data_IF_653955871292
#
_entry.id   IF_653955871292
#
_cell.length_a   1.000
_cell.length_b   1.000
_cell.length_c   1.000
_cell.angle_alpha   90.00
_cell.angle_beta   90.00
_cell.angle_gamma   90.00
#
_symmetry.space_group_name_H-M   'P 1'
#
loop_
_entity.id
_entity.type
_entity.pdbx_description
1 polymer ?
#
# COMPACT_ATOMS: atom_id res chain seq x y z
N UNK A 1 -6.38 6.44 12.47
CA UNK A 1 -6.96 7.76 13.56
C UNK A 1 -7.67 7.70 14.79
N UNK A 2 -7.22 8.16 15.52
CA UNK A 2 -8.08 8.49 16.68
C UNK A 2 -8.69 10.24 16.71
N UNK A 3 -10.07 10.15 16.59
CA UNK A 3 -11.13 11.20 16.11
C UNK A 3 -11.79 11.27 17.78
N UNK A 4 -12.62 12.57 18.14
CA UNK A 4 -13.59 12.53 19.01
C UNK A 4 -14.67 12.00 18.25
N UNK A 5 -15.45 11.09 18.93
CA UNK A 5 -17.24 10.64 18.45
C UNK A 5 -17.95 12.26 18.21
N UNK A 6 -18.65 12.37 17.28
CA UNK A 6 -19.59 12.72 16.83
C UNK A 6 -20.44 13.80 18.27
N UNK A 7 -21.20 12.62 18.91
CA UNK A 7 -21.73 12.95 19.84
C UNK A 7 -21.39 13.73 20.81
N UNK A 8 -19.93 13.58 21.21
CA UNK A 8 -19.40 14.41 22.47
C UNK A 8 -18.82 15.52 22.38
N UNK A 9 -18.97 16.44 23.37
CA UNK A 9 -19.13 18.04 23.32
C UNK A 9 -17.29 18.34 23.31
N UNK A 10 -16.55 19.34 23.26
CA UNK A 10 -15.13 19.70 23.89
C UNK A 10 -14.92 19.27 25.40
N UNK A 11 -13.70 18.86 25.16
CA UNK A 11 -12.72 18.34 26.42
C UNK A 11 -13.07 16.61 26.19
N UNK A 12 -14.35 16.16 25.79
CA UNK A 12 -14.40 14.85 26.12
C UNK A 12 -13.14 13.60 25.37
N UNK A 13 -12.81 13.16 25.88
CA UNK A 13 -11.48 12.24 24.83
C UNK A 13 -12.44 10.94 24.40
N UNK A 14 -12.99 10.39 24.53
CA UNK A 14 -13.94 9.41 24.24
C UNK A 14 -13.56 9.53 22.64
N UNK A 15 -12.42 8.14 22.04
CA UNK A 15 -12.10 8.85 20.80
C UNK A 15 -12.54 6.97 19.99
N UNK A 16 -13.36 7.27 18.66
CA UNK A 16 -13.35 6.78 18.07
C UNK A 16 -12.10 6.57 16.75
N UNK A 17 -11.75 4.89 16.39
CA UNK A 17 -10.82 4.81 15.47
C UNK A 17 -11.51 5.02 13.93
N UNK A 18 -10.81 5.73 13.08
CA UNK A 18 -11.04 6.00 11.96
C UNK A 18 -10.12 5.05 11.11
N UNK A 19 -10.35 4.57 10.04
CA UNK A 19 -10.01 4.13 8.91
C UNK A 19 -8.98 5.36 7.96
N UNK A 20 -8.06 4.97 7.81
CA UNK A 20 -7.49 5.64 6.71
C UNK A 20 -7.10 5.50 5.76
N UNK A 21 -7.24 5.99 4.09
CA UNK A 21 -6.90 5.59 2.88
C UNK A 21 -6.16 6.19 2.46
N UNK A 22 -4.77 5.64 2.19
CA UNK A 22 -3.48 5.45 1.46
C UNK A 22 -3.49 5.25 0.20
N UNK A 23 -2.73 6.44 -0.78
CA UNK A 23 -1.92 5.89 -2.04
C UNK A 23 -0.82 6.19 -2.11
N UNK A 24 0.13 5.90 -2.90
CA UNK A 24 1.76 6.50 -3.59
C UNK A 24 1.13 6.47 -4.72
N UNK A 25 1.97 7.60 -5.25
CA UNK A 25 1.79 7.62 -7.18
C UNK A 25 3.70 7.67 -7.25
N UNK A 26 3.59 6.78 -7.89
CA UNK A 26 5.37 6.65 -7.99
C UNK A 26 5.95 6.69 -9.78
N UNK A 27 6.58 7.47 -10.07
CA UNK A 27 7.16 7.33 -11.59
C UNK A 27 8.82 6.56 -11.39
N UNK A 28 8.88 5.92 -11.87
CA UNK A 28 9.98 4.72 -11.68
C UNK A 28 10.57 5.05 -13.05
N UNK A 29 11.55 3.69 -13.14
CA UNK A 29 12.35 3.95 -14.34
C UNK A 29 11.84 2.84 -15.12
N UNK A 30 11.96 2.41 -16.78
CA UNK A 30 10.95 1.39 -17.18
C UNK A 30 12.06 0.08 -18.11
N UNK A 31 12.71 -0.54 -17.40
CA UNK A 31 13.36 -1.60 -18.55
C UNK A 31 13.11 -2.94 -18.63
N UNK A 32 12.46 -2.90 -19.85
CA UNK A 32 11.51 -3.93 -19.87
C UNK A 32 13.04 -4.89 -20.54
N UNK A 33 12.28 -6.30 -20.52
CA UNK A 33 13.36 -7.45 -21.24
C UNK A 33 12.55 -8.23 -21.96
N UNK A 34 13.69 -9.20 -23.17
CA UNK A 34 12.84 -10.11 -23.81
C UNK A 34 12.49 -11.72 -23.12
N UNK A 35 13.39 -11.48 -21.69
CA UNK A 35 13.78 -12.68 -21.44
C UNK A 35 13.31 -12.27 -19.82
N UNK A 36 12.62 -12.93 -18.87
CA UNK A 36 11.98 -12.69 -17.37
C UNK A 36 13.64 -12.52 -16.87
N UNK A 37 13.50 -11.42 -16.48
CA UNK A 37 15.12 -11.03 -15.69
C UNK A 37 15.38 -11.58 -14.17
N UNK A 38 14.41 -11.59 -13.82
CA UNK A 38 14.64 -12.56 -12.55
C UNK A 38 13.63 -13.92 -12.42
N UNK A 39 13.92 -14.75 -12.60
CA UNK A 39 13.32 -16.21 -12.74
C UNK A 39 13.51 -16.70 -11.14
N UNK A 40 14.70 -16.87 -10.49
CA UNK A 40 14.55 -17.79 -9.37
C UNK A 40 14.21 -16.63 -8.24
N UNK A 41 12.91 -17.60 -7.24
CA UNK A 41 12.57 -16.70 -6.16
C UNK A 41 13.65 -15.94 -5.15
N UNK A 42 13.02 -14.49 -5.39
CA UNK A 42 14.55 -13.82 -3.83
C UNK A 42 14.38 -14.79 -2.66
N UNK A 43 15.37 -14.77 -1.67
CA UNK A 43 15.83 -15.76 -0.94
C UNK A 43 14.30 -14.96 0.55
N UNK A 44 14.26 -13.55 0.47
CA UNK A 44 13.35 -13.06 1.40
C UNK A 44 12.23 -13.40 1.01
N UNK A 45 11.28 -13.82 0.27
CA UNK A 45 9.92 -14.77 0.20
C UNK A 45 9.75 -15.68 0.44
N UNK A 46 11.37 -16.70 0.39
CA UNK A 46 11.04 -17.60 0.71
C UNK A 46 10.33 -18.63 2.15
N UNK A 47 10.48 -17.84 2.75
CA UNK A 47 9.64 -17.95 4.72
C UNK A 47 9.01 -16.97 4.76
N UNK A 48 7.71 -17.32 5.46
CA UNK A 48 6.94 -16.19 5.56
C UNK A 48 7.73 -14.74 6.74
N UNK A 49 7.30 -13.81 6.28
CA UNK A 49 7.74 -12.43 7.07
C UNK A 49 7.57 -12.47 8.25
N UNK A 50 8.54 -12.98 9.26
CA UNK A 50 8.19 -12.70 10.64
C UNK A 50 7.95 -11.86 11.51
N UNK A 51 6.66 -11.36 11.39
CA UNK A 51 6.11 -9.96 12.33
C UNK A 51 7.01 -9.76 13.66
N UNK A 52 7.58 -10.76 14.17
CA UNK A 52 7.84 -11.07 15.77
C UNK A 52 9.67 -10.39 15.00
N UNK A 53 10.52 -10.04 14.37
CA UNK A 53 11.88 -9.60 14.08
C UNK A 53 12.00 -8.10 14.61
N UNK A 54 11.56 -7.68 15.98
CA UNK A 54 11.74 -6.29 16.59
C UNK A 54 13.60 -6.68 16.95
N UNK A 55 14.20 -7.93 16.88
CA UNK A 55 15.61 -7.91 17.61
C UNK A 55 16.64 -7.59 16.77
N UNK A 56 16.54 -7.55 15.37
CA UNK A 56 17.94 -7.41 14.53
C UNK A 56 18.29 -6.28 14.37
N UNK A 57 19.39 -6.26 15.45
CA UNK A 57 20.08 -4.51 15.55
C UNK A 57 20.68 -4.33 14.32
N UNK A 58 21.08 -5.18 13.02
CA UNK A 58 21.39 -4.51 11.95
C UNK A 58 19.91 -4.13 10.69
N UNK A 59 19.91 -3.58 10.31
CA UNK A 59 19.13 -3.06 9.39
C UNK A 59 19.49 -4.65 8.19
N UNK A 60 19.13 -5.47 7.77
CA UNK A 60 19.19 -6.18 6.59
C UNK A 60 18.89 -5.34 5.68
N UNK A 61 19.63 -5.03 4.36
CA UNK A 61 19.24 -4.62 3.29
C UNK A 61 17.59 -5.25 3.28
N UNK A 62 16.67 -4.04 3.36
CA UNK A 62 15.40 -4.46 2.59
C UNK A 62 14.86 -4.97 1.69
N UNK A 63 15.03 -6.80 1.52
CA UNK A 63 15.04 -7.20 0.34
C UNK A 63 14.46 -6.68 -1.00
N UNK A 64 13.33 -5.68 -0.81
CA UNK A 64 12.52 -4.93 -1.52
C UNK A 64 12.87 -3.97 -1.87
N UNK A 65 14.33 -3.43 -1.57
CA UNK A 65 14.80 -2.68 -2.39
C UNK A 65 16.35 -2.80 -3.18
N UNK A 66 16.32 -4.25 -3.41
CA UNK A 66 17.60 -5.04 -3.38
C UNK A 66 18.20 -4.08 -4.95
N UNK A 67 19.03 -3.19 -5.03
CA UNK A 67 19.41 -2.71 -6.30
C UNK A 67 19.67 -3.53 -7.58
N UNK A 68 19.10 -3.42 -8.60
CA UNK A 68 18.85 -3.82 -9.86
C UNK A 68 17.73 -4.98 -9.95
N UNK A 69 16.64 -5.22 -8.76
CA UNK A 69 16.03 -6.16 -8.92
C UNK A 69 14.23 -5.99 -9.41
N UNK A 70 13.80 -4.56 -9.51
CA UNK A 70 12.93 -3.64 -10.35
C UNK A 70 13.32 -2.66 -10.54
N UNK A 71 12.15 -1.78 -11.17
CA UNK A 71 12.44 -0.20 -11.62
C UNK A 71 12.89 0.46 -10.46
N UNK A 72 13.56 1.60 -10.33
CA UNK A 72 14.03 2.84 -9.75
C UNK A 72 13.04 3.73 -9.47
N UNK A 73 13.04 4.07 -8.61
CA UNK A 73 11.79 5.51 -8.25
C UNK A 73 12.42 6.58 -8.29
N UNK A 74 11.85 7.32 -9.28
CA UNK A 74 12.31 8.35 -9.67
C UNK A 74 11.78 9.94 -8.53
N UNK A 75 10.34 9.52 -8.60
CA UNK A 75 9.71 10.77 -7.84
C UNK A 75 8.66 9.51 -7.20
N UNK A 76 7.92 10.41 -5.88
CA UNK A 76 6.69 9.75 -5.21
C UNK A 76 6.52 11.01 -4.57
N UNK A 77 4.73 10.30 -4.71
CA UNK A 77 3.70 11.65 -3.82
C UNK A 77 2.76 10.58 -3.64
N UNK A 78 2.20 11.43 -2.38
CA UNK A 78 0.88 10.20 -1.90
C UNK A 78 -0.41 10.98 -1.93
N UNK A 79 -1.43 10.19 -1.12
CA UNK A 79 -2.64 10.82 -0.82
C UNK A 79 -2.90 9.84 0.44
N UNK A 80 -3.21 10.61 1.30
CA UNK A 80 -4.09 10.34 2.20
C UNK A 80 -5.29 10.81 3.01
N UNK A 81 -6.78 10.20 3.05
CA UNK A 81 -7.89 10.66 3.52
C UNK A 81 -8.57 9.71 4.76
N UNK A 82 -9.72 10.46 5.39
CA UNK A 82 -10.63 9.47 5.89
C UNK A 82 -11.96 9.50 5.52
N UNK A 83 -11.82 10.06 4.52
CA UNK A 83 -13.18 9.92 2.88
C UNK A 83 -13.74 7.91 2.59
N UNK A 84 -14.52 8.18 2.48
CA UNK A 84 -14.83 6.15 2.25
C UNK A 84 -14.30 5.69 0.22
N UNK A 85 -13.93 4.83 0.11
CA UNK A 85 -13.40 4.07 -0.70
C UNK A 85 -13.93 4.86 -1.76
N UNK A 86 -15.26 5.29 -2.09
CA UNK A 86 -15.58 5.93 -3.71
C UNK A 86 -15.19 7.35 -4.08
N UNK A 87 -15.05 8.17 -2.75
CA UNK A 87 -14.29 9.29 -2.50
C UNK A 87 -12.92 9.18 -2.52
N UNK A 88 -12.77 8.54 -1.83
CA UNK A 88 -10.70 8.06 -1.98
C UNK A 88 -10.60 7.54 -3.36
N UNK A 89 -11.45 6.64 -4.37
CA UNK A 89 -11.11 6.93 -6.05
C UNK A 89 -11.60 8.12 -6.50
N UNK A 90 -12.17 8.84 -6.62
CA UNK A 90 -12.27 10.38 -7.33
C UNK A 90 -10.79 11.13 -7.01
N UNK A 91 -10.80 11.24 -5.73
CA UNK A 91 -9.18 11.61 -5.19
C UNK A 91 -7.77 11.46 -5.42
N UNK A 92 -7.87 9.96 -6.00
CA UNK A 92 -6.86 9.60 -6.65
C UNK A 92 -6.27 9.83 -7.60
N UNK A 93 -8.02 9.46 -8.35
CA UNK A 93 -8.06 9.55 -9.67
C UNK A 93 -7.45 11.11 -10.69
N UNK A 94 -8.22 12.20 -9.82
CA UNK A 94 -7.77 13.55 -9.66
C UNK A 94 -6.15 13.74 -9.67
N UNK A 95 -5.78 13.18 -8.43
CA UNK A 95 -4.12 13.32 -8.20
C UNK A 95 -3.20 12.70 -9.16
N UNK A 96 -3.67 11.63 -9.84
CA UNK A 96 -2.75 11.13 -10.70
C UNK A 96 -3.02 11.92 -12.54
N UNK A 97 -4.36 12.41 -12.88
CA UNK A 97 -4.58 13.02 -13.66
C UNK A 97 -3.54 14.27 -13.61
N UNK A 98 -3.54 15.07 -12.94
CA UNK A 98 -2.52 16.51 -12.31
C UNK A 98 -1.49 16.27 -12.29
N UNK A 99 -0.77 15.06 -12.30
CA UNK A 99 0.67 14.35 -12.17
C UNK A 99 0.68 13.57 -13.82
N UNK A 100 -0.30 13.48 -14.48
CA UNK A 100 0.11 13.12 -15.81
C UNK A 100 0.83 11.50 -15.83
N UNK A 101 -0.18 10.97 -14.59
CA UNK A 101 0.03 9.46 -14.55
C UNK A 101 -0.59 8.36 -15.90
N UNK A 102 -1.89 9.15 -16.36
CA UNK A 102 -2.74 8.59 -17.63
C UNK A 102 -1.68 8.74 -18.90
N UNK A 103 -1.08 9.39 -19.48
CA UNK A 103 -0.17 10.07 -20.47
C UNK A 103 1.18 9.00 -20.07
N UNK A 104 1.68 7.84 -19.31
CA UNK A 104 2.55 7.35 -19.02
C UNK A 104 2.99 6.24 -19.76
N UNK A 105 4.04 5.56 -20.32
CA UNK A 105 4.24 5.02 -21.38
C UNK A 105 3.75 3.95 -20.86
N UNK A 106 4.20 3.25 -19.53
CA UNK A 106 3.78 1.90 -19.19
C UNK A 106 2.93 2.16 -17.64
N UNK A 107 2.00 1.81 -17.09
CA UNK A 107 1.31 2.23 -16.40
C UNK A 107 0.76 0.82 -15.46
N UNK A 108 0.95 0.99 -13.91
CA UNK A 108 0.25 -0.22 -13.72
C UNK A 108 -0.18 -0.08 -12.10
N UNK A 109 -0.89 -0.51 -11.29
CA UNK A 109 -2.11 -0.64 -10.15
C UNK A 109 -1.96 -1.86 -9.28
N UNK A 110 -1.47 -1.39 -8.49
CA UNK A 110 -1.13 -2.54 -7.42
C UNK A 110 -1.50 -2.21 -6.36
N UNK A 111 -2.19 -3.39 -5.33
CA UNK A 111 -2.87 -3.23 -4.52
C UNK A 111 -2.73 -4.51 -3.22
N UNK A 112 -3.11 -4.54 -2.57
CA UNK A 112 -3.28 -6.17 -1.68
C UNK A 112 -4.44 -7.27 -2.15
N UNK A 113 -5.17 -7.08 -3.22
CA UNK A 113 -6.32 -7.56 -3.64
C UNK A 113 -7.40 -7.32 -2.86
N UNK A 114 -7.53 -6.47 -1.57
CA UNK A 114 -9.35 -6.07 -1.39
C UNK A 114 -10.25 -5.52 -2.07
N UNK A 115 -11.08 -5.94 -2.13
CA UNK A 115 -12.14 -5.69 -3.21
C UNK A 115 -12.51 -4.35 -3.68
N UNK A 116 -12.28 -3.30 -2.67
CA UNK A 116 -12.68 -2.00 -2.94
C UNK A 116 -11.44 -1.68 -4.17
N UNK A 117 -10.37 -1.97 -3.69
CA UNK A 117 -9.58 -1.88 -4.68
C UNK A 117 -9.79 -2.09 -6.00
N UNK A 118 -9.73 -3.18 -6.07
CA UNK A 118 -10.31 -3.50 -7.79
C UNK A 118 -11.37 -2.73 -8.24
N UNK A 119 -12.08 -2.77 -7.38
CA UNK A 119 -13.35 -1.45 -7.67
C UNK A 119 -13.10 0.24 -8.26
N UNK A 120 -11.80 0.52 -7.19
CA UNK A 120 -11.32 1.88 -8.04
C UNK A 120 -10.43 1.63 -9.27
N UNK A 121 -9.75 0.32 -9.23
CA UNK A 121 -9.30 0.02 -10.35
C UNK A 121 -9.98 0.18 -11.99
N UNK A 122 -10.89 -0.39 -11.58
CA UNK A 122 -11.92 -0.50 -13.35
C UNK A 122 -12.71 0.53 -13.24
N UNK A 123 -13.29 1.34 -12.08
CA UNK A 123 -13.49 3.16 -12.46
C UNK A 123 -13.01 3.87 -12.67
N UNK A 124 -11.94 4.41 -12.58
CA UNK A 124 -10.52 5.09 -12.66
C UNK A 124 -9.46 4.75 -12.98
N UNK A 125 -8.93 3.54 -13.22
CA UNK A 125 -7.50 3.50 -13.65
C UNK A 125 -7.67 2.27 -14.55
N UNK A 126 -8.76 1.81 -15.31
CA UNK A 126 -8.94 0.61 -16.24
C UNK A 126 -8.06 0.45 -17.38
N UNK A 127 -6.86 1.40 -17.98
CA UNK A 127 -6.07 1.27 -18.55
C UNK A 127 -4.86 0.88 -17.99
N UNK A 128 -4.69 0.84 -17.11
CA UNK A 128 -3.50 0.65 -15.89
C UNK A 128 -3.33 -0.86 -15.59
N UNK A 129 -2.66 -1.68 -15.71
CA UNK A 129 -1.85 -3.38 -15.78
C UNK A 129 -2.46 -3.22 -14.04
N UNK A 130 -3.01 -4.07 -13.93
CA UNK A 130 -3.99 -4.55 -12.15
C UNK A 130 -2.56 -5.64 -11.94
N UNK A 131 -2.08 -5.09 -10.74
CA UNK A 131 -0.91 -6.37 -9.89
C UNK A 131 -1.63 -6.47 -8.63
N UNK A 132 -1.77 -7.84 -8.21
CA UNK A 132 -1.82 -8.37 -7.12
C UNK A 132 -0.48 -8.12 -6.61
N UNK A 133 -0.12 -7.48 -5.19
CA UNK A 133 0.80 -7.27 -4.65
C UNK A 133 1.46 -8.66 -4.41
N UNK A 134 3.19 -9.14 -4.20
CA UNK A 134 3.54 -10.29 -4.78
C UNK A 134 3.88 -10.51 -2.99
N UNK A 135 4.29 -9.88 -2.08
CA UNK A 135 4.45 -9.86 -0.61
C UNK A 135 2.93 -10.06 -0.33
N UNK A 136 1.84 -9.76 -0.39
CA UNK A 136 0.48 -10.24 0.34
C UNK A 136 0.55 -11.89 -0.75
N UNK A 137 0.14 -11.94 -2.07
CA UNK A 137 -0.03 -13.15 -2.15
C UNK A 137 1.17 -14.15 -1.37
N UNK A 138 2.34 -13.71 -1.59
CA UNK A 138 3.05 -14.73 -0.62
C UNK A 138 2.69 -14.85 0.45
N UNK A 139 2.41 -14.18 1.27
CA UNK A 139 1.52 -14.44 3.09
C UNK A 139 0.45 -15.19 2.85
N UNK A 140 -0.05 -15.10 2.14
CA UNK A 140 -1.60 -15.80 1.64
C UNK A 140 -1.36 -17.48 1.39
N UNK A 141 -0.66 -17.91 0.70
CA UNK A 141 0.38 -18.98 0.60
C UNK A 141 1.03 -19.43 1.40
N UNK A 142 1.76 -18.88 2.03
CA UNK A 142 2.52 -18.95 3.35
C UNK A 142 1.52 -19.51 4.38
N UNK A 143 0.46 -18.64 4.62
CA UNK A 143 -0.58 -18.88 5.84
C UNK A 143 -1.53 -20.22 5.16
N UNK A 144 -2.14 -20.50 3.91
CA UNK A 144 -2.26 -21.94 3.31
C UNK A 144 -1.48 -23.05 3.94
N UNK A 145 -0.74 -22.91 3.55
CA UNK A 145 1.01 -23.98 3.90
C UNK A 145 1.06 -24.51 5.46
N UNK A 146 1.07 -22.86 5.72
CA UNK A 146 1.05 -23.84 7.64
C UNK A 146 0.07 -23.89 8.07
N UNK A 147 -1.00 -23.85 7.30
CA UNK A 147 -2.59 -24.51 8.11
C UNK A 147 -2.43 -26.11 7.81
N UNK A 148 -1.92 -26.65 6.79
CA UNK A 148 -1.21 -28.12 6.35
C UNK A 148 0.33 -28.48 6.81
N UNK A 149 0.45 -27.84 8.03
CA UNK A 149 1.79 -28.33 8.48
C UNK A 149 3.18 -28.07 7.38
N UNK A 150 2.96 -27.46 6.16
CA UNK A 150 3.88 -27.34 5.68
C UNK A 150 4.64 -26.19 4.90
N UNK A 151 5.44 -26.30 4.73
CA UNK A 151 6.70 -25.55 3.90
C UNK A 151 5.92 -24.39 2.86
N UNK A 152 5.70 -23.45 2.65
CA UNK A 152 5.14 -22.85 1.86
C UNK A 152 6.06 -22.44 0.59
N UNK A 153 7.44 -22.52 0.42
CA UNK A 153 8.34 -21.71 -0.19
C UNK A 153 7.90 -22.35 -1.58
N UNK A 154 7.62 -23.45 -1.58
CA UNK A 154 7.38 -24.49 -3.51
C UNK A 154 6.01 -23.75 -3.71
N UNK A 155 5.15 -23.59 -2.86
CA UNK A 155 3.83 -22.60 -3.94
C UNK A 155 4.46 -21.06 -4.03
N UNK A 156 4.99 -20.59 -3.14
CA UNK A 156 5.49 -19.40 -3.60
C UNK A 156 6.25 -19.60 -4.72
N UNK A 157 7.30 -20.24 -5.05
CA UNK A 157 8.67 -20.49 -6.27
C UNK A 157 7.32 -20.31 -7.04
N UNK A 158 6.14 -21.04 -7.15
CA UNK A 158 5.18 -21.36 -8.23
C UNK A 158 4.85 -20.09 -8.81
N UNK A 159 4.39 -19.81 -7.42
CA UNK A 159 3.74 -18.23 -7.92
C UNK A 159 4.37 -17.33 -8.69
N UNK A 160 5.44 -17.20 -7.87
CA UNK A 160 6.69 -16.37 -8.77
C UNK A 160 6.87 -16.37 -9.78
N UNK A 161 7.11 -17.81 -10.87
CA UNK A 161 7.09 -18.52 -11.90
C UNK A 161 6.09 -18.32 -12.96
N UNK A 162 4.93 -17.73 -12.78
CA UNK A 162 3.85 -17.61 -13.09
C UNK A 162 2.62 -18.77 -12.90
N UNK A 163 3.25 -19.90 -12.09
CA UNK A 163 2.56 -21.39 -12.26
C UNK A 163 1.13 -21.25 -10.93
N UNK A 164 0.65 -20.41 -10.99
CA UNK A 164 -0.52 -19.76 -10.12
C UNK A 164 -1.71 -21.04 -10.60
N UNK A 165 -2.09 -21.32 -11.71
CA UNK A 165 -3.12 -22.22 -11.54
C UNK A 165 -2.54 -23.62 -11.15
N UNK A 166 -1.24 -24.11 -11.27
CA UNK A 166 -0.86 -25.20 -10.30
C UNK A 166 -1.08 -25.32 -8.59
N UNK A 167 -0.46 -24.01 -8.22
CA UNK A 167 -0.87 -24.13 -6.85
C UNK A 167 -2.34 -23.94 -6.42
N UNK A 168 -3.12 -23.51 -7.48
CA UNK A 168 -4.28 -23.06 -7.03
C UNK A 168 -5.24 -25.14 -6.90
N UNK A 169 -4.60 -25.70 -8.31
CA UNK A 169 -5.07 -27.13 -7.95
C UNK A 169 -4.71 -27.69 -7.12
N UNK A 170 -3.46 -27.69 -6.41
CA UNK A 170 -3.12 -28.65 -5.37
C UNK A 170 -3.35 -27.84 -4.11
N UNK A 171 -3.68 -26.90 -3.77
CA UNK A 171 -4.43 -26.45 -2.66
C UNK A 171 -6.00 -26.62 -2.89
N UNK A 172 -6.57 -27.14 -3.63
CA UNK A 172 -7.96 -27.71 -4.22
C UNK A 172 -7.77 -28.97 -3.86
N UNK A 173 -6.93 -29.55 -3.74
CA UNK A 173 -6.82 -30.85 -3.61
C UNK A 173 -6.33 -31.33 -2.11
N UNK A 174 -5.83 -30.77 -1.96
CA UNK A 174 -5.71 -30.64 -0.03
C UNK A 174 -6.71 -30.32 0.57
N UNK A 175 -7.65 -29.61 0.46
CA UNK A 175 -8.95 -29.08 0.67
C UNK A 175 -9.61 -30.02 0.61
N UNK A 176 -10.00 -30.67 0.00
CA UNK A 176 -10.72 -31.88 -0.60
C UNK A 176 -10.55 -33.36 0.49
N UNK A 177 -9.50 -33.16 0.83
CA UNK A 177 -8.82 -34.54 2.00
C UNK A 177 -9.22 -33.86 3.43
N UNK A 178 -9.42 -32.61 3.10
CA UNK A 178 -9.87 -31.89 5.02
C UNK A 178 -11.30 -32.03 4.70
N UNK A 179 -11.75 -32.67 6.43
CA UNK A 179 -12.65 -32.42 7.06
C UNK A 179 -13.15 -30.91 7.13
N UNK A 180 -14.55 -30.52 6.88
CA UNK A 180 -14.84 -28.95 7.18
C UNK A 180 -14.93 -29.70 8.42
N UNK A 181 -14.63 -28.24 9.51
CA UNK A 181 -15.45 -28.70 10.94
C UNK A 181 -16.70 -28.06 10.95
N UNK A 182 -17.68 -28.62 12.24
CA UNK A 182 -18.77 -28.67 12.51
C UNK A 182 -19.31 -27.25 12.36
N UNK A 183 -18.82 -26.26 12.37
CA UNK A 183 -19.34 -24.91 12.66
C UNK A 183 -17.98 -23.85 12.52
N UNK A 184 -17.62 -24.34 10.88
CA UNK A 184 -16.69 -22.90 10.23
C UNK A 184 -16.71 -21.66 10.50
N UNK A 185 -18.21 -21.05 11.34
CA UNK A 185 -17.75 -19.51 11.80
C UNK A 185 -17.17 -19.31 13.21
N UNK A 186 -17.31 -20.45 13.88
CA UNK A 186 -16.74 -20.29 14.91
C UNK A 186 -15.33 -20.59 15.16
N UNK A 187 -15.03 -21.93 13.73
CA UNK A 187 -13.50 -22.58 14.15
C UNK A 187 -12.85 -22.30 12.91
N UNK A 188 -12.54 -20.54 13.18
CA UNK A 188 -11.58 -19.83 11.82
C UNK A 188 -10.28 -20.33 11.74
N UNK A 189 -9.32 -20.94 12.41
CA UNK A 189 -8.33 -21.52 12.49
C UNK A 189 -8.14 -22.72 12.36
N UNK A 190 -9.16 -23.44 11.98
CA UNK A 190 -9.07 -24.58 11.55
C UNK A 190 -8.81 -25.13 10.35
N UNK A 191 -7.40 -25.61 9.70
CA UNK A 191 -6.88 -25.98 8.68
C UNK A 191 -8.09 -25.51 7.37
N UNK A 192 -8.64 -26.70 7.63
CA UNK A 192 -9.98 -26.73 6.52
C UNK A 192 -10.76 -25.28 6.38
N UNK A 193 -10.71 -24.44 6.85
CA UNK A 193 -11.16 -23.10 7.33
C UNK A 193 -10.28 -22.06 6.58
N UNK A 194 -8.77 -21.83 7.41
CA UNK A 194 -7.96 -21.29 6.79
C UNK A 194 -7.42 -21.15 4.88
N UNK A 195 -7.26 -22.71 4.80
CA UNK A 195 -6.97 -23.23 3.57
C UNK A 195 -8.45 -22.76 2.37
N UNK A 196 -9.38 -22.67 2.67
CA UNK A 196 -10.78 -22.14 2.15
C UNK A 196 -10.99 -20.99 1.86
N UNK A 197 -10.34 -20.14 3.09
CA UNK A 197 -10.19 -18.65 2.53
C UNK A 197 -9.07 -18.43 1.78
N UNK A 198 -7.45 -18.97 2.02
CA UNK A 198 -6.60 -18.47 1.44
C UNK A 198 -6.65 -18.68 -0.19
N UNK A 199 -7.45 -19.90 -0.52
CA UNK A 199 -7.69 -20.57 -1.95
C UNK A 199 -8.60 -19.35 -2.33
N UNK A 200 -9.46 -19.19 -1.75
CA UNK A 200 -10.57 -18.23 -2.56
C UNK A 200 -10.30 -16.49 -2.56
N UNK A 201 -8.92 -16.21 -2.11
CA UNK A 201 -8.72 -14.71 -2.06
C UNK A 201 -7.62 -15.34 -3.48
N UNK A 202 -6.85 -16.31 -3.66
CA UNK A 202 -5.72 -16.74 -4.51
C UNK A 202 -6.35 -16.77 -5.80
N UNK A 203 -7.83 -17.11 -5.89
CA UNK A 203 -8.78 -17.62 -6.90
C UNK A 203 -9.19 -16.20 -7.57
N UNK A 204 -9.58 -15.18 -6.61
CA UNK A 204 -10.37 -14.36 -7.30
C UNK A 204 -9.19 -13.38 -7.40
N UNK A 205 -8.12 -13.75 -7.87
CA UNK A 205 -6.98 -12.49 -7.71
C UNK A 205 -6.05 -13.37 -8.92
N UNK A 206 -6.39 -14.46 -9.40
CA UNK A 206 -5.39 -14.99 -10.28
C UNK A 206 -4.90 -14.17 -11.56
N UNK A 207 -5.99 -13.46 -12.32
CA UNK A 207 -5.47 -13.05 -13.27
C UNK A 207 -4.45 -11.58 -13.63
N UNK A 208 -4.12 -11.65 -11.86
CA UNK A 208 -3.29 -10.13 -11.39
C UNK A 208 -2.12 -10.71 -10.92
N UNK A 209 -1.81 -12.26 -11.40
CA UNK A 209 -0.51 -12.66 -11.00
C UNK A 209 0.45 -13.12 -11.72
N UNK A 210 0.45 -12.59 -13.11
CA UNK A 210 1.42 -13.25 -14.05
C UNK A 210 2.86 -12.11 -13.81
N UNK A 211 3.70 -12.76 -13.07
CA UNK A 211 5.01 -12.18 -12.36
C UNK A 211 5.81 -12.04 -13.12
N UNK A 212 6.31 -13.02 -14.06
CA UNK A 212 7.16 -12.59 -15.15
C UNK A 212 6.91 -12.38 -16.07
N UNK A 213 5.89 -11.79 -16.77
CA UNK A 213 5.49 -10.95 -17.42
C UNK A 213 5.59 -9.49 -17.23
N UNK A 214 5.17 -9.07 -15.71
CA UNK A 214 5.20 -7.59 -15.19
C UNK A 214 7.19 -7.95 -15.19
N UNK A 215 7.16 -8.66 -14.93
CA UNK A 215 9.16 -8.51 -15.01
C UNK A 215 9.43 -7.86 -16.06
N UNK A 216 9.09 -8.98 -17.04
CA UNK A 216 9.68 -8.59 -18.29
C UNK A 216 9.18 -7.14 -19.17
N UNK A 217 8.12 -6.79 -18.63
CA UNK A 217 7.58 -5.76 -18.93
C UNK A 217 8.21 -4.78 -17.91
N UNK A 218 9.33 -4.79 -17.20
CA UNK A 218 9.59 -3.52 -16.02
C UNK A 218 8.64 -3.07 -15.45
N UNK A 219 7.60 -4.04 -14.93
CA UNK A 219 6.79 -3.23 -13.88
C UNK A 219 6.99 -3.51 -12.56
N UNK A 220 6.41 -2.48 -11.60
CA UNK A 220 7.03 -3.42 -10.20
C UNK A 220 6.43 -4.13 -9.69
N UNK A 221 6.52 -5.40 -9.30
CA UNK A 221 5.51 -6.22 -8.11
C UNK A 221 5.14 -6.04 -7.05
N UNK A 222 5.79 -5.00 -5.97
CA UNK A 222 5.35 -5.29 -4.82
C UNK A 222 4.80 -3.74 -3.97
N UNK A 223 4.14 -3.57 -3.44
CA UNK A 223 3.36 -2.49 -2.59
C UNK A 223 4.82 -2.35 -1.67
N UNK A 224 5.93 -2.09 -1.68
CA UNK A 224 6.89 -1.79 -0.18
C UNK A 224 6.86 -0.18 -0.21
N UNK A 225 6.53 0.33 -1.14
CA UNK A 225 7.24 1.51 -1.40
C UNK A 225 5.81 2.44 -0.07
N UNK A 226 4.74 1.90 0.04
CA UNK A 226 3.02 2.36 0.51
C UNK A 226 3.53 2.32 2.05
N UNK A 227 4.33 0.87 2.40
CA UNK A 227 4.78 0.28 3.94
C UNK A 227 5.66 1.42 4.28
N UNK A 228 6.59 1.95 4.19
CA UNK A 228 7.66 3.29 4.38
C UNK A 228 6.82 4.34 4.45
N UNK A 229 5.95 4.41 3.08
CA UNK A 229 5.10 5.99 3.49
C UNK A 229 3.98 6.02 4.78
N UNK A 230 3.21 4.82 4.66
CA UNK A 230 2.77 5.00 6.03
C UNK A 230 3.19 4.93 7.07
N UNK A 231 4.24 3.89 7.41
CA UNK A 231 5.19 4.25 9.14
C UNK A 231 5.41 5.90 8.98
N UNK A 232 5.85 6.30 7.92
CA UNK A 232 6.52 7.70 8.26
C UNK A 232 4.82 8.79 8.38
N UNK A 233 3.93 8.90 7.16
CA UNK A 233 2.97 9.66 7.79
C UNK A 233 2.24 9.25 9.52
N UNK A 234 1.98 7.90 9.63
CA UNK A 234 1.75 7.38 10.82
C UNK A 234 2.64 7.60 12.18
N UNK A 235 3.78 8.01 11.67
CA UNK A 235 4.39 8.72 13.31
C UNK A 235 3.75 10.12 13.64
N UNK A 236 3.32 11.00 13.37
CA UNK A 236 2.99 12.09 13.24
C UNK A 236 1.24 12.23 13.62
N UNK A 237 0.59 11.03 13.10
CA UNK A 237 -0.46 10.71 12.86
C UNK A 237 -1.46 9.88 14.09
N UNK A 238 -0.88 9.22 13.69
CA UNK A 238 -1.31 7.74 14.56
C UNK A 238 -0.69 7.43 15.76
N UNK A 239 -1.29 7.00 16.76
CA UNK A 239 -1.31 6.47 18.09
C UNK A 239 -1.98 6.58 18.75
N UNK A 240 -1.85 5.90 20.28
CA UNK A 240 -2.56 5.92 21.48
C UNK A 240 -2.60 7.36 21.89
N UNK A 241 -1.94 7.74 22.02
CA UNK A 241 -1.25 9.59 22.66
C UNK A 241 -1.74 10.80 21.76
N UNK A 242 -2.47 10.14 20.30
CA UNK A 242 -2.70 11.36 19.60
C UNK A 242 -4.01 11.26 19.32
N UNK A 243 -4.70 12.61 19.89
CA UNK A 243 -6.12 12.40 19.40
C UNK A 243 -6.66 13.61 18.96
N UNK A 244 -7.40 13.68 17.41
CA UNK A 244 -8.10 14.54 16.96
C UNK A 244 -9.50 15.40 17.44
N UNK A 245 -9.61 16.42 17.66
CA UNK A 245 -10.64 17.32 18.22
C UNK A 245 -11.98 16.56 17.08
N UNK A 246 -11.88 16.67 15.58
CA UNK A 246 -12.62 16.62 14.84
C UNK A 246 -12.15 15.65 13.40
N UNK A 247 -13.04 14.99 12.51
CA UNK A 247 -12.29 14.89 11.40
C UNK A 247 -12.06 15.50 10.46
N UNK A 248 -12.10 17.02 10.36
CA UNK A 248 -11.56 18.16 9.62
C UNK A 248 -10.43 18.07 9.88
N UNK A 249 -9.75 18.52 11.45
CA UNK A 249 -8.57 18.42 11.79
C UNK A 249 -7.90 17.65 11.23
N UNK A 250 -7.95 16.04 11.38
CA UNK A 250 -7.60 14.93 11.41
C UNK A 250 -7.23 14.87 9.90
N UNK A 251 -8.17 15.13 8.82
CA UNK A 251 -7.97 14.87 7.30
C UNK A 251 -7.09 16.28 6.89
N UNK A 252 -7.13 17.80 7.39
CA UNK A 252 -6.17 18.46 7.02
C UNK A 252 -4.68 18.53 7.89
N UNK A 253 -4.52 17.59 8.68
CA UNK A 253 -3.35 16.87 9.00
C UNK A 253 -2.70 15.54 8.08
N UNK A 254 -3.67 14.84 7.64
CA UNK A 254 -3.08 13.89 6.34
C UNK A 254 -2.91 14.12 5.62
N UNK A 255 -3.32 15.66 4.87
CA UNK A 255 -3.03 16.61 3.84
C UNK A 255 -1.63 16.98 3.79
N UNK A 256 -1.10 17.47 5.21
CA UNK A 256 -0.39 18.59 5.07
C UNK A 256 0.82 17.39 5.36
N UNK A 257 0.84 16.47 6.17
CA UNK A 257 1.61 15.45 5.94
C UNK A 257 2.14 14.51 4.68
N UNK A 258 1.05 14.59 3.92
CA UNK A 258 1.69 13.89 2.07
C UNK A 258 2.26 14.78 1.68
N UNK A 259 1.40 16.03 1.94
CA UNK A 259 2.18 17.27 1.16
C UNK A 259 3.98 16.85 1.67
N UNK A 260 3.47 17.24 2.93
CA UNK A 260 5.42 17.04 3.38
C UNK A 260 6.42 16.05 3.13
N UNK A 261 5.74 14.47 2.89
CA UNK A 261 6.54 13.24 2.40
C UNK A 261 6.58 13.19 1.22
N UNK A 262 6.29 13.96 0.17
CA UNK A 262 5.95 13.98 -1.29
C UNK A 262 7.66 14.64 -2.02
N UNK A 263 8.06 14.30 -3.02
CA UNK A 263 8.66 15.04 -3.89
C UNK A 263 8.41 16.06 -4.62
N UNK A 264 6.94 16.09 -4.99
CA UNK A 264 6.40 17.31 -5.82
C UNK A 264 6.63 18.85 -5.52
N UNK A 265 7.27 19.21 -3.99
CA UNK A 265 6.98 20.30 -3.47
C UNK A 265 6.02 20.94 -2.86
N UNK A 266 4.50 20.01 -3.53
CA UNK A 266 3.41 20.68 -3.24
C UNK A 266 3.26 21.63 -1.83
N UNK A 267 3.87 21.40 -0.69
CA UNK A 267 3.81 22.07 0.27
C UNK A 267 4.52 23.31 0.27
N UNK A 268 5.57 23.15 -0.05
CA UNK A 268 6.78 24.90 -0.82
C UNK A 268 6.05 25.30 -1.51
N UNK A 269 5.33 25.14 -2.57
CA UNK A 269 4.94 25.78 -3.64
C UNK A 269 2.97 26.05 -3.09
N UNK A 270 2.53 25.47 -2.27
CA UNK A 270 1.43 26.30 -1.34
C UNK A 270 1.82 27.09 -0.68
N UNK A 271 2.50 26.94 0.23
CA UNK A 271 3.28 28.80 0.87
C UNK A 271 3.91 29.53 0.29
N UNK A 272 4.77 29.01 -0.83
CA UNK A 272 5.05 30.56 -1.47
C UNK A 272 3.66 31.17 -2.41
N UNK A 273 3.14 30.31 -2.76
CA UNK A 273 1.93 31.15 -3.36
C UNK A 273 0.65 31.54 -2.18
N UNK A 274 0.77 31.25 -0.45
CA UNK A 274 -0.33 31.80 -0.15
C UNK A 274 -0.35 33.53 0.13
N UNK A 275 -1.14 34.01 -0.02
CA UNK A 275 -1.62 35.80 0.15
C UNK A 275 -1.14 35.78 1.72
N UNK A 276 -0.24 36.44 1.77
CA UNK A 276 0.19 37.14 2.96
C UNK A 276 0.10 36.61 4.45
N UNK A 277 1.16 36.47 5.38
CA UNK A 277 0.71 35.84 6.53
C UNK A 277 0.06 36.90 7.27
N UNK A 278 -1.75 36.42 7.79
CA UNK A 278 -2.41 36.91 8.50
C UNK A 278 -1.90 37.26 9.92
N UNK A 279 -1.04 36.53 10.30
CA UNK A 279 -0.55 36.58 11.70
C UNK A 279 1.00 37.48 11.91
N UNK A 280 1.50 37.88 10.59
CA UNK A 280 3.19 38.86 9.95
C UNK A 280 2.65 40.21 10.91
N UNK A 281 3.09 40.33 12.08
CA UNK A 281 3.70 41.74 12.24
C UNK A 281 3.73 42.47 10.66
N UNK A 282 3.43 43.85 10.65
CA UNK A 282 4.23 44.32 9.84
C UNK A 282 5.89 44.85 10.26
N UNK A 283 6.70 44.35 9.66
CA UNK A 283 7.63 44.92 9.60
C UNK A 283 8.19 46.24 9.93
N UNK A 284 7.92 46.85 10.46
CA UNK A 284 8.09 48.36 10.66
C UNK A 284 9.75 48.99 10.43
N UNK A 285 10.23 48.37 9.17
CA UNK A 285 11.97 48.04 8.76
C UNK A 285 11.52 49.13 7.53
N UNK A 286 10.71 49.83 7.28
CA UNK A 286 11.21 50.71 6.34
C UNK A 286 10.41 52.38 6.33
N UNK A 287 10.66 52.82 7.57
CA UNK A 287 10.61 53.92 7.87
C UNK A 287 11.62 54.98 8.35
N UNK A 288 13.39 54.08 7.75
CA UNK A 288 14.17 55.41 8.17
C UNK A 288 15.48 55.24 7.37
N UNK A 289 14.72 55.79 6.06
CA UNK A 289 15.50 56.26 5.05
C UNK A 289 14.99 56.94 4.19
N UNK A 290 14.22 58.19 4.90
CA UNK A 290 14.43 59.46 3.99
C UNK A 290 14.12 60.92 4.84
N UNK A 291 15.38 61.38 5.41
CA UNK A 291 15.70 62.43 5.70
C UNK A 291 17.21 62.68 5.76
N UNK A 292 18.02 62.74 4.67
CA UNK A 292 18.91 64.31 4.53
C UNK A 292 19.18 64.40 3.12
#
# INVERSE_FOLDING_TARGET
>A
MQTRKPEHGPGVHDAAWRETKTAILLRMTLQPSATDPHPDLPICFAHPLDSDSEKLTTPEPNCLELPGRGPEIIYRTGLATLSNSEEFGYQLAAAADNRGFFTAQAQAYICDGQSYNWTIHRRHFASFVPILDFVHAAEHVHQAAHALGEDGERWVTCCWQGQVSQVLTEMTECLNRLTPPPDPSVEQEHPWCVLHRELGYLKNNQERMDYPRYRCEGLPLTSSPIESWVKQLNQRVKGSEKFWNDDENGESILHLRNAWLGDDEALQKHLANRPGQPYGRPSNRTQSCKAA
#
